data_IF_726970306244
#
_entry.id   IF_726970306244
#
_cell.length_a   1.000
_cell.length_b   1.000
_cell.length_c   1.000
_cell.angle_alpha   90.00
_cell.angle_beta   90.00
_cell.angle_gamma   90.00
#
_symmetry.space_group_name_H-M   'P 1'
#
loop_
_entity.id
_entity.type
_entity.pdbx_description
1 polymer ?
#
# COMPACT_ATOMS: atom_id res chain seq x y z
N UNK A 1 50.00 35.92 36.20
CA UNK A 1 51.18 35.82 35.53
C UNK A 1 50.21 35.86 34.00
N UNK A 2 51.07 36.92 33.26
CA UNK A 2 51.28 36.81 31.77
C UNK A 2 51.78 36.17 31.20
N UNK A 3 51.31 35.11 30.36
CA UNK A 3 52.05 35.48 28.97
C UNK A 3 51.09 34.93 28.04
N UNK A 4 50.71 35.52 26.91
CA UNK A 4 50.31 35.35 25.13
C UNK A 4 51.52 35.12 24.49
N UNK A 5 51.17 33.83 23.26
CA UNK A 5 51.38 34.04 21.87
C UNK A 5 50.23 33.48 21.10
N UNK A 6 50.17 34.42 20.44
CA UNK A 6 48.82 34.12 19.00
C UNK A 6 49.72 33.08 18.15
N UNK A 7 49.04 32.11 17.48
CA UNK A 7 49.11 31.41 16.27
C UNK A 7 47.92 31.78 15.33
N UNK A 8 48.30 32.44 14.18
CA UNK A 8 47.30 32.41 12.69
C UNK A 8 46.76 31.57 12.32
N UNK A 9 45.65 31.60 11.83
CA UNK A 9 44.66 31.21 11.49
C UNK A 9 45.05 30.93 9.36
N UNK A 10 45.11 29.86 8.92
CA UNK A 10 45.57 29.83 8.01
C UNK A 10 44.55 28.57 7.21
N UNK A 11 43.69 29.38 6.39
CA UNK A 11 43.06 28.42 5.84
C UNK A 11 43.35 27.54 4.61
N UNK A 12 43.48 26.48 4.46
CA UNK A 12 43.74 25.57 3.21
C UNK A 12 42.43 25.63 1.87
N UNK A 13 43.12 27.06 1.18
CA UNK A 13 42.81 26.41 -0.46
C UNK A 13 41.21 25.76 -0.69
N UNK A 14 40.83 26.06 -1.43
CA UNK A 14 39.75 25.84 -2.31
C UNK A 14 39.49 24.50 -3.39
N UNK A 15 39.43 23.29 -3.04
CA UNK A 15 38.92 22.33 -4.03
C UNK A 15 38.18 22.61 -4.59
N UNK A 16 38.36 23.07 -6.02
CA UNK A 16 37.65 22.87 -7.15
C UNK A 16 37.43 21.89 -7.74
N UNK A 17 35.89 21.41 -7.15
CA UNK A 17 35.68 20.15 -8.31
C UNK A 17 35.45 20.41 -9.54
N UNK A 18 36.48 20.15 -10.49
CA UNK A 18 36.84 20.07 -12.66
C UNK A 18 35.09 19.22 -12.69
N UNK A 19 34.02 19.54 -13.10
CA UNK A 19 33.47 18.48 -13.65
C UNK A 19 33.97 18.46 -15.34
N UNK A 20 34.20 17.52 -16.12
CA UNK A 20 34.65 17.36 -17.37
C UNK A 20 33.49 16.73 -17.75
N UNK A 21 32.80 18.15 -18.41
CA UNK A 21 31.63 17.94 -19.52
C UNK A 21 32.33 17.38 -20.65
N UNK A 22 31.59 16.05 -20.90
CA UNK A 22 32.37 15.42 -22.75
C UNK A 22 32.37 16.79 -23.62
N UNK A 23 33.21 17.18 -24.54
CA UNK A 23 33.19 18.20 -25.33
C UNK A 23 32.62 17.66 -26.79
N UNK A 24 31.43 18.22 -26.67
CA UNK A 24 30.49 17.94 -28.36
C UNK A 24 31.71 18.85 -29.48
N UNK A 25 31.72 17.96 -30.59
CA UNK A 25 32.72 18.96 -31.70
C UNK A 25 31.66 19.51 -32.43
N UNK A 26 32.23 21.02 -32.51
CA UNK A 26 31.51 22.29 -33.20
C UNK A 26 31.59 21.44 -34.64
N UNK A 27 30.33 22.11 -35.51
CA UNK A 27 30.42 22.22 -36.68
C UNK A 27 31.15 22.72 -37.70
N UNK A 28 31.54 22.26 -38.52
CA UNK A 28 31.84 22.68 -39.71
C UNK A 28 30.98 22.54 -40.68
N UNK A 29 30.63 23.56 -41.72
CA UNK A 29 29.92 23.70 -42.82
C UNK A 29 30.66 23.32 -44.12
N UNK A 30 30.09 22.54 -44.88
CA UNK A 30 29.03 22.31 -45.91
C UNK A 30 29.09 21.32 -46.91
N UNK A 31 27.79 21.77 -47.33
CA UNK A 31 27.19 20.59 -48.64
C UNK A 31 26.93 19.54 -48.36
N UNK A 32 25.48 18.75 -48.54
CA UNK A 32 24.40 18.96 -49.64
C UNK A 32 23.12 18.46 -49.04
N UNK A 33 22.41 19.00 -49.47
CA UNK A 33 20.80 18.95 -49.05
C UNK A 33 20.35 17.32 -48.97
N UNK A 34 19.77 17.25 -47.29
CA UNK A 34 19.22 16.14 -47.72
C UNK A 34 17.61 16.28 -47.10
N UNK A 35 16.91 16.97 -47.89
CA UNK A 35 15.52 17.45 -47.37
C UNK A 35 14.99 16.36 -46.23
N UNK A 36 14.61 17.22 -44.76
CA UNK A 36 13.73 17.19 -43.79
C UNK A 36 12.49 15.63 -44.03
N UNK A 37 13.18 14.39 -43.62
CA UNK A 37 12.37 13.28 -43.63
C UNK A 37 11.82 13.67 -42.22
N UNK A 38 11.11 14.51 -41.99
CA UNK A 38 9.89 14.43 -40.76
C UNK A 38 9.33 13.71 -40.82
N UNK A 39 8.94 12.08 -40.52
CA UNK A 39 8.40 10.94 -40.18
C UNK A 39 7.03 11.84 -39.99
N UNK A 40 6.34 11.65 -41.33
CA UNK A 40 4.39 11.86 -40.69
C UNK A 40 3.85 11.16 -40.02
N UNK A 41 3.54 11.50 -39.03
CA UNK A 41 2.60 10.31 -38.65
C UNK A 41 1.53 10.29 -38.82
N UNK A 42 1.55 9.12 -39.68
CA UNK A 42 0.39 8.42 -40.86
C UNK A 42 0.30 7.46 -40.33
N UNK A 43 -1.12 7.09 -39.04
CA UNK A 43 -1.61 6.03 -39.27
C UNK A 43 -1.86 5.33 -40.29
N UNK A 44 -1.06 3.89 -39.74
CA UNK A 44 -0.89 2.45 -41.11
C UNK A 44 -2.82 2.84 -41.54
N UNK A 45 -3.11 2.76 -43.34
CA UNK A 45 -4.58 3.06 -43.72
C UNK A 45 -4.85 2.08 -43.41
N UNK A 46 -4.82 1.18 -42.77
CA UNK A 46 -5.79 0.05 -42.40
C UNK A 46 -6.46 -0.14 -40.92
N UNK A 47 -5.20 0.46 -39.85
CA UNK A 47 -5.87 0.63 -38.81
C UNK A 47 -7.26 0.84 -38.26
N UNK A 48 -7.81 -0.11 -37.43
CA UNK A 48 -9.28 0.57 -36.66
C UNK A 48 -8.96 2.00 -36.47
N UNK A 49 -9.87 2.76 -36.54
CA UNK A 49 -9.93 4.45 -36.09
C UNK A 49 -10.18 4.15 -34.35
N UNK A 50 -8.84 4.54 -33.76
CA UNK A 50 -9.09 4.66 -32.61
C UNK A 50 -10.14 5.70 -32.32
N UNK A 51 -11.54 5.29 -31.90
CA UNK A 51 -12.50 6.36 -31.56
C UNK A 51 -12.35 7.15 -30.66
N UNK A 52 -12.39 8.31 -30.47
CA UNK A 52 -12.76 9.18 -29.35
C UNK A 52 -13.70 9.66 -29.43
N UNK A 53 -14.92 9.04 -28.31
CA UNK A 53 -16.67 9.38 -28.09
C UNK A 53 -16.37 10.26 -27.05
N UNK A 54 -16.97 11.20 -27.37
CA UNK A 54 -17.77 12.34 -26.64
C UNK A 54 -19.18 11.75 -25.57
N UNK A 55 -18.81 11.38 -25.10
CA UNK A 55 -20.21 10.81 -23.98
C UNK A 55 -21.27 11.89 -24.05
N UNK A 56 -20.87 13.22 -23.90
CA UNK A 56 -22.05 14.43 -24.28
C UNK A 56 -22.74 14.22 -25.59
N UNK A 57 -22.37 13.16 -26.69
CA UNK A 57 -23.13 13.35 -27.78
C UNK A 57 -23.82 11.95 -27.90
N UNK A 58 -24.19 11.29 -26.58
CA UNK A 58 -25.29 10.07 -26.28
C UNK A 58 -26.34 10.07 -25.30
N UNK A 59 -26.97 9.27 -25.64
CA UNK A 59 -28.61 9.58 -24.69
C UNK A 59 -27.81 9.01 -23.28
N UNK A 60 -26.81 8.64 -23.24
CA UNK A 60 -26.32 7.90 -21.73
C UNK A 60 -24.92 7.26 -21.94
N UNK A 61 -24.30 7.26 -20.39
CA UNK A 61 -22.62 6.80 -20.26
C UNK A 61 -22.70 5.25 -21.27
N UNK A 62 -24.10 4.62 -20.55
CA UNK A 62 -24.01 3.41 -21.44
C UNK A 62 -23.67 3.32 -22.99
N UNK A 63 -24.76 4.19 -23.49
CA UNK A 63 -24.53 4.55 -25.15
C UNK A 63 -23.47 5.07 -25.73
N UNK A 64 -22.62 5.98 -24.79
CA UNK A 64 -21.32 6.24 -24.93
C UNK A 64 -20.36 4.79 -25.08
N UNK A 65 -20.17 3.90 -24.26
CA UNK A 65 -19.48 2.92 -24.01
C UNK A 65 -19.54 1.93 -24.93
N UNK A 66 -21.21 1.41 -25.21
CA UNK A 66 -21.28 0.75 -26.54
C UNK A 66 -20.85 1.04 -28.14
N UNK A 67 -21.00 2.17 -28.07
CA UNK A 67 -20.34 2.94 -29.33
C UNK A 67 -18.54 2.48 -29.70
N UNK A 68 -17.93 2.41 -28.54
CA UNK A 68 -16.22 1.95 -29.20
C UNK A 68 -16.60 1.00 -29.93
N UNK A 69 -15.74 0.71 -30.72
CA UNK A 69 -15.57 0.23 -31.73
C UNK A 69 -14.39 -1.53 -31.34
N UNK A 70 -14.97 -2.53 -31.75
CA UNK A 70 -13.98 -3.57 -31.21
C UNK A 70 -13.06 -4.05 -31.04
N UNK A 71 -12.30 -2.40 -31.47
CA UNK A 71 -10.27 -2.40 -31.31
C UNK A 71 -10.45 -1.36 -30.28
N UNK A 72 -11.10 -1.15 -29.41
CA UNK A 72 -11.12 -0.51 -28.40
C UNK A 72 -11.12 1.07 -29.07
N UNK A 73 -10.61 2.07 -28.17
CA UNK A 73 -11.04 3.88 -28.08
C UNK A 73 -10.84 4.50 -27.13
N UNK A 74 -11.57 5.49 -26.71
CA UNK A 74 -11.13 6.46 -25.67
C UNK A 74 -13.17 7.15 -25.17
N UNK A 75 -13.53 6.92 -24.40
CA UNK A 75 -14.46 7.23 -23.66
C UNK A 75 -14.37 8.87 -22.89
N UNK A 76 -14.63 9.81 -23.32
CA UNK A 76 -14.81 11.29 -22.60
C UNK A 76 -15.91 11.40 -22.04
N UNK A 77 -15.79 11.61 -20.98
CA UNK A 77 -16.76 12.12 -19.65
C UNK A 77 -16.66 13.64 -19.45
N UNK A 78 -17.72 14.32 -19.65
CA UNK A 78 -17.73 15.80 -19.46
C UNK A 78 -17.65 16.26 -18.24
N UNK A 79 -17.80 17.17 -17.28
CA UNK A 79 -18.10 17.83 -16.10
C UNK A 79 -19.27 17.42 -16.02
N UNK A 80 -20.02 17.03 -14.80
CA UNK A 80 -21.16 16.53 -14.99
C UNK A 80 -21.49 15.70 -13.48
N UNK A 81 -22.64 15.52 -12.98
CA UNK A 81 -23.62 14.28 -12.22
C UNK A 81 -24.51 13.60 -12.98
N UNK A 82 -24.11 11.72 -12.90
CA UNK A 82 -24.06 10.55 -14.03
C UNK A 82 -25.13 10.03 -12.85
N UNK A 83 -26.43 10.17 -12.44
CA UNK A 83 -26.98 8.82 -11.95
C UNK A 83 -27.03 7.43 -13.00
N UNK A 84 -26.77 6.35 -12.17
CA UNK A 84 -27.21 5.29 -12.62
C UNK A 84 -27.71 4.17 -11.74
N UNK A 85 -28.73 3.57 -12.39
CA UNK A 85 -29.70 2.74 -12.08
C UNK A 85 -29.39 1.41 -12.12
N UNK A 86 -28.33 0.81 -12.89
CA UNK A 86 -27.82 -0.33 -13.38
C UNK A 86 -26.68 -0.23 -13.81
N UNK A 87 -26.08 -1.38 -13.79
CA UNK A 87 -24.36 -1.24 -13.92
C UNK A 87 -24.05 -0.65 -15.08
N UNK A 88 -22.91 0.09 -15.51
CA UNK A 88 -22.02 0.51 -16.63
C UNK A 88 -21.56 -1.01 -16.90
N UNK A 89 -21.35 -1.23 -18.27
CA UNK A 89 -20.57 -2.35 -18.53
C UNK A 89 -19.85 -1.95 -19.39
N UNK A 90 -18.27 -2.21 -19.54
CA UNK A 90 -17.26 -2.44 -19.84
C UNK A 90 -16.78 -3.67 -20.80
N UNK A 91 -17.40 -4.30 -21.84
CA UNK A 91 -16.91 -4.97 -22.48
C UNK A 91 -15.67 -4.94 -23.26
N UNK A 92 -14.75 -4.52 -23.47
CA UNK A 92 -14.00 -4.47 -25.01
C UNK A 92 -12.41 -4.01 -23.87
N UNK A 93 -11.25 -4.51 -24.66
CA UNK A 93 -10.08 -3.99 -24.09
C UNK A 93 -9.55 -2.85 -25.03
N UNK A 94 -8.12 -2.44 -24.85
CA UNK A 94 -7.63 -0.98 -25.31
C UNK A 94 -8.81 -0.08 -25.33
N UNK A 95 -8.91 0.06 -24.37
CA UNK A 95 -10.05 1.29 -23.88
C UNK A 95 -9.21 2.16 -22.65
N UNK A 96 -9.39 3.76 -22.43
CA UNK A 96 -9.57 4.83 -22.15
C UNK A 96 -10.77 5.43 -21.67
N UNK A 97 -11.74 5.36 -20.27
CA UNK A 97 -12.30 5.74 -19.82
C UNK A 97 -11.93 7.30 -18.81
N UNK A 98 -11.82 8.35 -19.79
CA UNK A 98 -11.26 9.59 -19.01
C UNK A 98 -12.86 10.94 -18.36
N UNK A 99 -12.41 11.15 -17.16
CA UNK A 99 -13.48 12.11 -16.72
C UNK A 99 -12.80 13.50 -16.96
N UNK A 100 -12.95 14.80 -16.00
CA UNK A 100 -12.34 16.16 -15.70
C UNK A 100 -12.34 15.94 -14.41
N UNK A 101 -11.60 15.00 -13.56
CA UNK A 101 -11.73 15.00 -12.06
C UNK A 101 -12.85 14.63 -11.72
N UNK A 102 -13.09 15.10 -10.63
CA UNK A 102 -13.40 15.30 -9.07
C UNK A 102 -15.42 16.34 -10.16
N UNK A 103 -15.26 16.87 -11.15
CA UNK A 103 -16.18 17.49 -11.49
C UNK A 103 -17.25 16.16 -12.10
N UNK A 104 -16.18 15.51 -12.69
CA UNK A 104 -17.10 13.70 -13.40
C UNK A 104 -17.48 13.46 -12.11
N UNK A 105 -18.89 13.12 -11.89
CA UNK A 105 -19.27 12.36 -10.88
C UNK A 105 -20.53 11.18 -11.18
N UNK A 106 -20.52 9.83 -11.29
CA UNK A 106 -20.98 8.76 -11.64
C UNK A 106 -21.52 8.33 -10.31
N UNK A 107 -22.91 8.10 -9.52
CA UNK A 107 -23.53 7.73 -8.86
C UNK A 107 -24.46 6.63 -8.98
N UNK A 108 -23.92 5.39 -8.21
CA UNK A 108 -24.82 4.17 -8.12
C UNK A 108 -25.92 4.57 -7.44
N UNK A 109 -27.17 4.44 -7.64
CA UNK A 109 -28.30 4.17 -7.20
C UNK A 109 -28.95 3.19 -7.20
N UNK A 110 -28.44 2.24 -7.89
CA UNK A 110 -28.63 0.81 -7.06
C UNK A 110 -28.76 0.14 -6.21
N UNK A 111 -29.77 -0.17 -6.04
CA UNK A 111 -30.06 -1.50 -4.46
C UNK A 111 -30.33 -2.59 -4.79
N UNK A 112 -29.51 -3.16 -6.23
CA UNK A 112 -29.63 -4.89 -6.06
C UNK A 112 -28.50 -5.16 -5.31
N UNK A 113 -27.50 -4.52 -5.10
CA UNK A 113 -26.21 -5.26 -5.11
C UNK A 113 -25.28 -5.08 -5.60
N UNK A 114 -25.58 -4.82 -7.12
CA UNK A 114 -24.33 -4.37 -8.01
C UNK A 114 -23.43 -3.08 -8.29
N UNK A 115 -22.12 -3.35 -9.07
CA UNK A 115 -21.29 -2.39 -9.37
C UNK A 115 -21.71 -1.42 -9.76
N UNK A 116 -20.91 -0.15 -9.85
CA UNK A 116 -21.31 0.96 -10.28
C UNK A 116 -20.87 0.73 -12.01
N UNK A 117 -19.52 0.36 -12.09
CA UNK A 117 -19.11 -0.45 -13.17
C UNK A 117 -18.16 -1.73 -13.39
N UNK A 118 -18.74 -2.66 -14.06
CA UNK A 118 -18.43 -3.71 -14.09
C UNK A 118 -17.56 -3.75 -15.69
N UNK A 119 -15.95 -4.20 -15.63
CA UNK A 119 -15.37 -4.72 -16.87
C UNK A 119 -14.51 -6.40 -16.87
N UNK A 120 -15.49 -6.30 -18.09
CA UNK A 120 -15.42 -8.00 -18.13
C UNK A 120 -15.57 -8.70 -19.37
N UNK A 121 -15.00 -9.29 -20.14
CA UNK A 121 -15.26 -9.99 -21.18
C UNK A 121 -16.51 -10.99 -20.84
N UNK A 122 -17.75 -10.31 -22.13
CA UNK A 122 -19.00 -11.57 -21.87
C UNK A 122 -18.53 -13.14 -21.37
N UNK A 123 -17.60 -13.03 -22.33
CA UNK A 123 -17.22 -15.16 -22.05
C UNK A 123 -16.60 -15.30 -20.70
N UNK A 124 -15.85 -14.08 -19.69
CA UNK A 124 -15.20 -14.77 -18.94
C UNK A 124 -16.14 -15.25 -17.76
N UNK A 125 -17.14 -15.41 -17.26
CA UNK A 125 -17.64 -15.84 -16.53
C UNK A 125 -17.78 -17.73 -17.05
N UNK A 126 -18.07 -18.20 -17.84
CA UNK A 126 -17.68 -19.43 -18.50
C UNK A 126 -16.54 -19.93 -18.48
N UNK A 127 -15.63 -19.33 -18.88
CA UNK A 127 -14.26 -19.57 -19.29
C UNK A 127 -12.60 -19.07 -18.81
N UNK A 128 -12.86 -18.49 -17.60
CA UNK A 128 -12.38 -17.25 -16.56
C UNK A 128 -10.33 -17.07 -16.71
N UNK A 129 -10.39 -19.05 -17.59
CA UNK A 129 -8.69 -19.39 -17.94
C UNK A 129 -8.41 -19.25 -18.90
N UNK A 130 -9.63 -18.75 -19.82
CA UNK A 130 -9.40 -18.65 -21.61
C UNK A 130 -8.98 -17.13 -21.79
N UNK A 131 -7.51 -17.01 -22.31
CA UNK A 131 -7.09 -16.09 -23.55
C UNK A 131 -7.56 -14.94 -23.94
N UNK A 132 -9.19 -15.87 -24.58
CA UNK A 132 -10.22 -15.42 -25.86
C UNK A 132 -11.36 -14.72 -24.69
N UNK A 133 -11.16 -14.95 -22.86
CA UNK A 133 -12.42 -14.48 -22.43
C UNK A 133 -11.41 -13.44 -21.44
N UNK A 134 -10.84 -12.99 -22.02
CA UNK A 134 -9.76 -11.81 -21.22
C UNK A 134 -10.04 -10.54 -21.57
N UNK A 135 -10.11 -9.57 -20.79
CA UNK A 135 -9.37 -7.90 -21.75
C UNK A 135 -8.05 -7.60 -21.55
N UNK A 136 -7.89 -6.32 -22.45
CA UNK A 136 -6.33 -5.88 -22.15
C UNK A 136 -6.44 -4.36 -22.18
N UNK A 137 -5.58 -3.85 -21.77
CA UNK A 137 -5.38 -2.72 -21.53
C UNK A 137 -6.52 -2.06 -21.26
N UNK A 138 -6.89 -1.76 -20.39
CA UNK A 138 -8.46 -0.75 -20.17
C UNK A 138 -7.35 0.18 -18.80
N UNK A 139 -8.00 1.46 -19.12
CA UNK A 139 -7.79 2.46 -18.43
C UNK A 139 -8.77 3.76 -17.62
N UNK A 140 -8.64 3.76 -16.60
CA UNK A 140 -9.50 4.11 -15.45
C UNK A 140 -9.23 5.47 -15.35
N UNK A 141 -9.51 6.56 -15.52
CA UNK A 141 -8.76 8.03 -15.13
C UNK A 141 -9.63 9.22 -15.15
N UNK A 142 -9.40 10.31 -14.10
CA UNK A 142 -9.90 11.73 -13.70
C UNK A 142 -11.29 11.66 -13.44
N UNK A 143 -12.25 10.52 -12.63
CA UNK A 143 -13.50 10.63 -12.11
C UNK A 143 -13.59 10.41 -10.87
N UNK A 144 -14.96 10.63 -10.70
CA UNK A 144 -15.28 10.33 -8.97
C UNK A 144 -16.78 9.16 -9.23
N UNK A 145 -16.24 7.90 -8.78
CA UNK A 145 -17.76 7.04 -8.31
C UNK A 145 -18.45 7.10 -7.33
N UNK A 146 -19.35 7.08 -6.55
CA UNK A 146 -20.06 6.74 -5.48
C UNK A 146 -21.38 6.16 -5.34
N UNK A 147 -21.42 5.46 -4.24
CA UNK A 147 -22.27 4.53 -4.03
C UNK A 147 -23.66 4.88 -2.86
N UNK A 148 -24.58 3.86 -2.58
CA UNK A 148 -25.00 3.31 -1.33
C UNK A 148 -25.00 2.96 -0.72
N UNK A 149 -25.03 2.76 1.04
CA UNK A 149 -25.49 1.40 1.69
C UNK A 149 -25.93 0.03 1.04
N UNK A 150 -26.97 0.44 -0.33
CA UNK A 150 -27.76 -0.47 -0.74
C UNK A 150 -27.27 -0.46 -1.85
N UNK A 151 -25.83 -0.10 -2.79
CA UNK A 151 -25.36 -0.46 -3.71
C UNK A 151 -24.47 -1.38 -3.46
N UNK A 152 -23.73 -2.27 -4.80
CA UNK A 152 -22.61 -3.25 -4.47
C UNK A 152 -21.57 -2.54 -4.80
N UNK A 153 -20.54 -3.07 -5.38
CA UNK A 153 -18.78 -2.49 -5.55
C UNK A 153 -19.26 -1.48 -6.71
N UNK A 154 -18.06 -0.21 -6.18
CA UNK A 154 -17.84 0.72 -6.81
C UNK A 154 -17.22 0.45 -8.33
N UNK A 155 -16.14 -0.02 -8.49
CA UNK A 155 -15.59 -0.54 -9.70
C UNK A 155 -15.36 -1.80 -9.56
N UNK A 156 -15.61 -2.88 -10.58
CA UNK A 156 -15.37 -4.35 -10.16
C UNK A 156 -14.73 -4.64 -11.95
N UNK A 157 -13.55 -5.05 -12.12
CA UNK A 157 -12.86 -5.67 -13.01
C UNK A 157 -12.86 -7.18 -13.22
N UNK A 158 -12.99 -8.11 -13.77
CA UNK A 158 -12.79 -9.56 -13.96
C UNK A 158 -11.89 -9.93 -15.23
N UNK A 159 -10.58 -10.44 -14.98
CA UNK A 159 -9.99 -10.89 -16.03
C UNK A 159 -9.42 -9.81 -17.37
N UNK A 160 -9.14 -8.75 -16.29
CA UNK A 160 -8.44 -7.73 -17.42
C UNK A 160 -6.67 -7.80 -16.76
N UNK A 161 -6.14 -8.27 -18.16
CA UNK A 161 -4.56 -7.52 -18.10
C UNK A 161 -4.46 -6.25 -18.21
N UNK A 162 -3.61 -5.59 -18.07
CA UNK A 162 -2.82 -4.31 -17.96
C UNK A 162 -3.95 -3.42 -17.58
N UNK A 163 -4.58 -3.69 -16.44
CA UNK A 163 -5.73 -2.45 -15.41
C UNK A 163 -4.46 -1.38 -15.39
N UNK A 164 -5.51 -0.16 -15.57
CA UNK A 164 -4.17 1.25 -15.03
C UNK A 164 -5.62 1.68 -14.45
N UNK A 165 -5.63 2.00 -13.33
CA UNK A 165 -6.54 3.07 -12.11
C UNK A 165 -5.92 4.33 -11.71
N UNK A 166 -6.38 5.01 -12.22
CA UNK A 166 -5.35 6.67 -11.41
C UNK A 166 -6.22 8.12 -11.81
N UNK A 167 -5.94 8.42 -10.12
CA UNK A 167 -6.85 9.45 -10.29
C UNK A 167 -8.45 9.48 -10.23
N UNK A 168 -8.71 8.30 -9.54
CA UNK A 168 -10.18 8.00 -9.48
C UNK A 168 -10.58 8.09 -8.16
N UNK A 169 -11.52 8.57 -7.79
CA UNK A 169 -12.38 8.59 -6.04
C UNK A 169 -13.49 7.20 -6.45
N UNK A 170 -13.20 6.85 -5.49
CA UNK A 170 -14.53 6.04 -5.07
C UNK A 170 -15.32 5.61 -3.68
N UNK A 171 -16.33 6.21 -3.45
CA UNK A 171 -16.70 6.57 -2.10
C UNK A 171 -18.01 5.55 -1.75
N UNK A 172 -18.84 5.16 -0.38
CA UNK A 172 -19.95 5.56 0.04
C UNK A 172 -20.74 4.14 -0.25
N UNK A 173 -20.15 2.89 -1.16
CA UNK A 173 -20.56 1.93 -1.94
C UNK A 173 -20.84 1.11 -0.81
N UNK A 174 -22.01 -0.03 -0.73
CA UNK A 174 -22.24 -0.45 0.06
C UNK A 174 -21.53 -2.25 -0.06
N UNK A 175 -20.59 -2.48 -1.06
CA UNK A 175 -19.62 -3.22 -1.65
C UNK A 175 -18.33 -2.73 -1.55
N UNK A 176 -17.15 -3.36 -1.64
CA UNK A 176 -16.10 -2.75 -1.79
C UNK A 176 -15.82 -1.16 -2.61
N UNK A 177 -14.43 -0.96 -2.78
CA UNK A 177 -14.54 0.42 -3.41
C UNK A 177 -14.29 -0.20 -4.73
N UNK A 178 -12.68 -0.40 -4.83
CA UNK A 178 -12.59 -1.58 -6.18
C UNK A 178 -11.86 -3.07 -5.75
N UNK A 179 -12.69 -3.51 -6.75
CA UNK A 179 -12.73 -5.17 -6.88
C UNK A 179 -12.02 -5.17 -8.05
N UNK A 180 -10.52 -5.52 -8.14
CA UNK A 180 -10.06 -7.07 -9.57
C UNK A 180 -9.71 -8.35 -8.63
N UNK A 181 -10.69 -8.88 -9.83
CA UNK A 181 -10.80 -10.24 -10.13
C UNK A 181 -10.13 -11.12 -10.96
N UNK A 182 -8.93 -12.09 -10.77
CA UNK A 182 -8.72 -12.25 -12.13
C UNK A 182 -7.61 -11.99 -13.06
N UNK A 183 -7.23 -10.59 -12.52
CA UNK A 183 -6.47 -9.63 -13.20
C UNK A 183 -4.85 -9.99 -13.18
N UNK A 184 -4.97 -10.86 -13.97
CA UNK A 184 -3.37 -11.51 -13.73
C UNK A 184 -2.51 -10.81 -13.87
N UNK A 185 -2.50 -9.85 -15.33
CA UNK A 185 -1.29 -9.09 -15.26
C UNK A 185 -0.98 -7.96 -15.31
N UNK A 186 -0.25 -7.03 -14.60
CA UNK A 186 0.39 -5.96 -14.30
C UNK A 186 -1.13 -4.79 -13.82
N UNK A 187 -1.80 -5.19 -12.83
CA UNK A 187 -2.56 -4.31 -12.81
C UNK A 187 -1.80 -3.70 -11.98
N UNK A 188 -2.23 -1.92 -12.07
CA UNK A 188 -1.61 -0.94 -11.54
C UNK A 188 -2.93 0.16 -10.85
N UNK A 189 -2.82 -0.03 -9.61
CA UNK A 189 -3.66 1.60 -8.70
C UNK A 189 -2.88 2.56 -8.04
N UNK A 190 -3.01 4.02 -8.83
CA UNK A 190 -2.08 4.93 -8.81
C UNK A 190 -2.63 5.86 -8.51
N UNK A 191 -2.29 6.80 -7.72
CA UNK A 191 -3.04 7.92 -7.32
C UNK A 191 -4.66 8.08 -6.95
N UNK A 192 -4.99 7.28 -6.39
CA UNK A 192 -6.77 7.11 -6.26
C UNK A 192 -7.07 7.35 -4.85
N UNK A 193 -8.53 7.67 -4.55
CA UNK A 193 -8.84 8.22 -3.17
C UNK A 193 -10.13 7.11 -3.29
N UNK A 194 -9.77 6.52 -1.57
CA UNK A 194 -10.90 5.04 -2.10
C UNK A 194 -11.19 5.00 -0.38
N UNK A 195 -12.40 5.53 0.19
CA UNK A 195 -12.65 6.05 1.39
C UNK A 195 -14.43 5.29 1.56
N UNK A 196 -14.43 5.33 2.65
CA UNK A 196 -16.24 5.11 3.23
C UNK A 196 -17.00 4.03 2.97
N UNK A 197 -16.70 3.23 2.00
CA UNK A 197 -16.80 1.92 1.48
C UNK A 197 -17.08 0.82 2.34
N UNK A 198 -18.31 0.10 2.70
CA UNK A 198 -18.98 -0.65 3.55
C UNK A 198 -18.29 -2.18 3.64
N UNK A 199 -17.57 -1.90 2.62
CA UNK A 199 -16.56 -3.36 2.50
C UNK A 199 -15.09 -3.01 2.69
N UNK A 200 -14.35 -3.59 1.97
CA UNK A 200 -12.57 -3.11 1.77
C UNK A 200 -12.88 -1.92 0.36
N UNK A 201 -11.80 -1.29 0.46
CA UNK A 201 -11.00 -0.28 0.00
C UNK A 201 -10.96 -0.49 -1.62
N UNK A 202 -9.95 -1.73 -0.90
CA UNK A 202 -9.39 -2.33 -2.55
C UNK A 202 -8.96 -3.64 -2.40
N UNK A 203 -10.09 -4.42 -3.12
CA UNK A 203 -10.01 -6.44 -2.92
C UNK A 203 -9.47 -6.67 -4.45
N UNK A 204 -8.07 -7.64 -4.03
CA UNK A 204 -6.88 -8.27 -5.11
C UNK A 204 -7.19 -9.54 -4.87
N UNK A 205 -8.15 -9.76 -5.63
CA UNK A 205 -7.63 -11.83 -5.75
C UNK A 205 -7.79 -12.17 -7.11
N UNK A 206 -6.77 -13.30 -7.13
CA UNK A 206 -6.31 -13.93 -8.22
C UNK A 206 -5.17 -12.99 -9.29
N UNK A 207 -4.70 -12.14 -8.79
CA UNK A 207 -3.81 -11.12 -9.40
C UNK A 207 -2.36 -11.25 -9.15
N UNK A 208 -1.51 -10.69 -10.39
CA UNK A 208 -0.64 -11.05 -10.45
C UNK A 208 1.08 -9.27 -11.02
N UNK A 209 1.98 -9.68 -10.22
CA UNK A 209 3.05 -8.06 -10.61
C UNK A 209 2.22 -7.01 -10.36
N UNK A 210 1.15 -6.80 -8.98
CA UNK A 210 0.62 -5.55 -8.88
C UNK A 210 1.39 -4.56 -8.41
N UNK A 211 0.66 -3.07 -9.16
CA UNK A 211 1.13 -2.18 -8.12
C UNK A 211 0.08 -1.06 -7.72
N UNK A 212 0.41 -0.67 -6.72
CA UNK A 212 -0.53 0.11 -5.51
C UNK A 212 0.25 1.41 -4.81
N UNK A 213 -0.03 2.00 -5.60
CA UNK A 213 1.25 3.51 -5.06
C UNK A 213 0.33 4.79 -5.12
N UNK A 214 0.78 5.48 -4.11
CA UNK A 214 0.33 7.32 -3.98
C UNK A 214 -1.43 7.01 -3.37
N UNK A 215 -1.90 5.89 -3.42
CA UNK A 215 -3.14 6.16 -2.91
C UNK A 215 -3.80 6.59 -1.40
N UNK A 216 -4.65 6.94 -1.63
CA UNK A 216 -5.62 7.46 -0.44
C UNK A 216 -6.53 6.41 0.13
N UNK A 217 -6.53 5.83 1.29
CA UNK A 217 -7.67 5.21 1.71
C UNK A 217 -8.01 5.55 3.20
N UNK A 218 -9.15 5.44 3.38
CA UNK A 218 -9.86 6.43 4.75
C UNK A 218 -11.20 5.61 4.90
N UNK A 219 -11.16 5.32 6.29
CA UNK A 219 -13.13 4.77 7.25
C UNK A 219 -13.37 3.06 6.31
N UNK A 220 -12.88 2.48 5.19
CA UNK A 220 -12.84 1.42 4.87
C UNK A 220 -13.21 0.57 5.69
N UNK A 221 -13.92 -0.92 5.48
CA UNK A 221 -13.97 -2.14 6.90
C UNK A 221 -12.20 -2.65 7.03
N UNK A 222 -11.58 -2.46 5.57
CA UNK A 222 -10.26 -2.96 5.56
C UNK A 222 -9.80 -2.00 4.14
N UNK A 223 -8.16 -1.79 4.56
CA UNK A 223 -8.11 -0.64 3.16
C UNK A 223 -7.68 -1.30 2.21
N UNK A 224 -7.47 -2.51 2.81
CA UNK A 224 -6.56 -3.26 1.70
C UNK A 224 -6.85 -4.86 1.69
N UNK A 225 -7.34 -6.03 0.48
CA UNK A 225 -6.67 -6.98 0.62
C UNK A 225 -6.54 -7.80 -0.28
N UNK A 226 -5.09 -8.29 -0.22
CA UNK A 226 -4.82 -9.16 -1.48
C UNK A 226 -4.54 -10.76 -0.64
N UNK A 227 -5.38 -10.89 -1.91
CA UNK A 227 -5.86 -12.57 -1.88
C UNK A 227 -5.16 -13.48 -2.53
N UNK A 228 -4.80 -14.87 -2.75
CA UNK A 228 -4.04 -15.24 -3.63
C UNK A 228 -3.62 -14.81 -4.68
N UNK A 229 -3.27 -14.01 -4.46
CA UNK A 229 -2.27 -13.16 -5.14
C UNK A 229 -0.74 -12.70 -5.30
N UNK A 230 -0.40 -12.35 -6.07
CA UNK A 230 1.61 -12.47 -5.71
C UNK A 230 2.35 -11.53 -6.30
N UNK A 231 3.04 -10.72 -5.44
CA UNK A 231 4.40 -9.87 -6.13
C UNK A 231 3.62 -8.40 -5.89
N UNK A 232 2.98 -7.96 -4.84
CA UNK A 232 2.32 -6.60 -4.58
C UNK A 232 3.27 -5.90 -4.20
N UNK A 233 3.36 -5.50 -4.81
CA UNK A 233 4.29 -3.51 -5.18
C UNK A 233 3.37 -2.40 -4.67
N UNK A 234 3.17 -2.59 -3.00
CA UNK A 234 2.70 -1.33 -2.24
C UNK A 234 3.58 -0.33 -2.10
N UNK A 235 3.54 1.28 -2.36
CA UNK A 235 4.18 1.85 -1.58
C UNK A 235 3.61 3.61 -1.82
N UNK A 236 4.11 4.29 -0.53
CA UNK A 236 3.66 5.79 -0.32
C UNK A 236 2.38 5.51 -0.51
N UNK A 237 1.03 4.64 0.14
CA UNK A 237 -0.11 5.27 0.44
C UNK A 237 -0.36 5.06 1.95
N UNK A 238 -1.71 6.24 2.14
CA UNK A 238 -1.71 6.54 3.44
C UNK A 238 -3.36 5.89 3.40
N UNK A 239 -3.51 5.55 4.65
CA UNK A 239 -4.37 4.43 5.25
C UNK A 239 -4.44 4.91 6.23
N UNK A 240 -5.92 5.62 6.66
CA UNK A 240 -6.72 6.18 8.11
C UNK A 240 -8.05 5.90 8.60
N UNK A 241 -7.92 5.36 9.91
CA UNK A 241 -9.42 5.18 10.55
C UNK A 241 -10.15 3.84 9.73
N UNK A 242 -9.16 3.01 9.55
CA UNK A 242 -10.39 1.94 9.05
C UNK A 242 -10.83 1.04 10.00
N UNK A 243 -11.82 0.91 9.95
CA UNK A 243 -12.88 -0.18 11.11
C UNK A 243 -12.46 -1.21 11.53
N UNK A 244 -11.86 -1.77 10.56
CA UNK A 244 -11.44 -3.18 10.85
C UNK A 244 -9.37 -3.05 10.65
N UNK A 245 -9.11 -3.87 9.37
CA UNK A 245 -7.69 -3.89 9.00
C UNK A 245 -7.08 -2.53 8.63
N UNK A 246 -5.90 -2.78 8.28
CA UNK A 246 -5.34 -1.82 7.20
C UNK A 246 -5.45 -2.74 6.26
N UNK A 247 -3.84 -3.34 6.21
CA UNK A 247 -3.69 -4.16 4.98
C UNK A 247 -3.56 -5.58 4.84
N UNK A 248 -4.60 -6.40 4.89
CA UNK A 248 -4.71 -7.92 4.50
C UNK A 248 -3.59 -8.85 3.44
N UNK A 249 -3.15 -9.56 3.91
CA UNK A 249 -2.40 -10.23 2.68
C UNK A 249 -2.14 -11.76 3.11
N UNK A 250 -2.97 -12.67 1.95
CA UNK A 250 -3.07 -14.30 2.33
C UNK A 250 -2.75 -14.83 0.72
N UNK A 251 -1.86 -15.81 1.47
CA UNK A 251 -1.52 -16.96 0.53
C UNK A 251 -1.07 -15.96 -1.26
N UNK A 252 0.34 -14.95 -0.08
CA UNK A 252 1.42 -14.59 -1.41
C UNK A 252 2.70 -14.65 -1.23
N UNK A 253 3.50 -14.71 -2.14
CA UNK A 253 5.14 -14.36 -1.66
C UNK A 253 5.48 -13.11 -2.52
N UNK A 254 7.07 -12.84 -2.62
CA UNK A 254 7.82 -11.99 -3.24
C UNK A 254 7.06 -10.46 -3.40
N UNK A 255 6.32 -10.04 -2.14
CA UNK A 255 5.88 -8.93 -1.95
C UNK A 255 6.28 -7.64 -0.68
N UNK A 256 6.13 -6.25 -1.28
CA UNK A 256 7.01 -5.31 -0.71
C UNK A 256 6.04 -4.42 -0.18
N UNK A 257 5.69 -4.71 0.76
CA UNK A 257 4.66 -3.13 1.52
C UNK A 257 5.90 -2.49 2.36
N UNK A 258 5.87 -0.80 1.22
CA UNK A 258 6.98 0.22 1.72
C UNK A 258 6.41 1.64 1.90
N UNK A 259 6.99 2.53 2.90
CA UNK A 259 6.94 3.89 2.49
C UNK A 259 5.63 4.30 2.78
N UNK A 260 4.60 3.44 3.29
CA UNK A 260 3.23 4.39 3.66
C UNK A 260 2.76 3.94 4.55
N UNK A 261 2.30 5.47 4.73
CA UNK A 261 1.38 5.38 5.95
C UNK A 261 0.27 4.81 6.59
N UNK A 262 0.30 4.41 7.56
CA UNK A 262 -0.96 3.40 7.77
C UNK A 262 -1.24 4.05 9.73
N UNK A 263 -2.63 3.99 9.89
CA UNK A 263 -2.60 4.88 11.36
C UNK A 263 -3.93 4.82 11.19
N UNK A 264 -5.15 4.99 12.98
CA UNK A 264 -5.92 4.43 13.37
C UNK A 264 -6.78 3.61 13.26
N UNK A 265 -6.73 2.42 12.56
CA UNK A 265 -6.91 1.12 12.26
C UNK A 265 -7.81 1.02 13.70
N UNK A 266 -8.84 0.54 13.62
CA UNK A 266 -9.68 0.05 14.88
C UNK A 266 -8.70 -1.61 14.70
N UNK A 267 -8.23 -2.73 13.92
CA UNK A 267 -7.74 -3.27 13.64
C UNK A 267 -6.27 -3.33 13.81
N UNK A 268 -5.54 -4.45 13.38
CA UNK A 268 -4.29 -4.46 13.18
C UNK A 268 -3.64 -3.59 11.52
N UNK A 269 -2.73 -3.14 11.77
CA UNK A 269 -2.61 -1.98 10.47
C UNK A 269 -2.25 -3.60 9.59
N UNK A 270 -1.08 -4.47 9.57
CA UNK A 270 -0.47 -5.45 8.37
C UNK A 270 -0.64 -6.61 9.08
N UNK A 271 -1.99 -7.80 8.39
CA UNK A 271 -1.85 -9.37 8.69
C UNK A 271 -0.94 -9.63 6.75
N UNK A 272 -0.34 -11.00 7.70
CA UNK A 272 0.64 -11.79 6.70
C UNK A 272 -0.08 -13.16 6.76
N UNK A 273 -0.74 -13.85 6.26
CA UNK A 273 -1.70 -15.01 7.04
C UNK A 273 -1.66 -16.08 6.00
N UNK A 274 -1.41 -17.32 6.10
CA UNK A 274 -1.97 -18.52 5.11
C UNK A 274 -0.86 -18.25 4.16
N UNK A 275 0.08 -19.39 4.47
CA UNK A 275 1.11 -19.59 3.60
C UNK A 275 1.77 -18.56 2.89
N UNK A 276 2.18 -16.97 3.69
CA UNK A 276 2.98 -15.85 3.29
C UNK A 276 4.12 -16.27 3.16
N UNK A 277 5.07 -16.16 2.18
CA UNK A 277 6.51 -15.95 2.26
C UNK A 277 7.40 -15.29 1.83
N UNK A 278 8.26 -14.57 1.79
CA UNK A 278 9.46 -14.09 1.06
C UNK A 278 8.74 -12.45 1.01
N UNK A 279 8.14 -12.11 1.83
CA UNK A 279 7.62 -10.35 1.96
C UNK A 279 8.31 -9.41 2.63
N UNK A 280 8.53 -8.41 2.14
CA UNK A 280 9.29 -7.26 3.04
C UNK A 280 8.23 -6.14 3.27
N UNK A 281 8.51 -6.09 4.68
CA UNK A 281 7.65 -4.85 5.48
C UNK A 281 8.84 -3.94 5.75
N UNK A 282 8.43 -2.69 4.72
CA UNK A 282 9.94 -1.43 5.33
C UNK A 282 9.49 -0.23 5.18
N UNK A 283 9.85 0.81 5.92
CA UNK A 283 10.11 2.45 5.87
C UNK A 283 8.92 2.61 6.00
N UNK A 284 7.97 2.12 6.78
CA UNK A 284 6.17 2.75 6.70
C UNK A 284 6.41 2.83 8.02
N UNK A 285 5.33 4.16 8.63
CA UNK A 285 4.90 4.43 9.67
C UNK A 285 3.53 3.84 10.05
N UNK A 286 3.39 3.08 11.01
CA UNK A 286 2.43 2.10 11.40
C UNK A 286 1.89 3.18 12.73
N UNK A 287 1.27 3.35 12.74
CA UNK A 287 0.79 4.42 14.26
C UNK A 287 -0.93 4.35 14.69
N UNK A 288 -0.44 4.06 15.98
CA UNK A 288 -1.98 4.32 16.66
C UNK A 288 -3.47 3.30 16.10
N UNK A 289 -2.76 2.17 16.07
CA UNK A 289 -3.62 1.06 16.09
C UNK A 289 -4.20 0.26 17.61
N UNK A 290 -4.92 -0.36 16.91
CA UNK A 290 -6.23 -0.70 18.26
C UNK A 290 -5.70 -2.00 18.39
N UNK A 291 -5.82 -3.34 17.50
CA UNK A 291 -5.30 -4.32 16.65
C UNK A 291 -3.89 -4.49 16.82
N UNK A 292 -3.13 -3.71 17.12
CA UNK A 292 -1.06 -4.08 16.52
C UNK A 292 -1.25 -3.73 15.60
N UNK A 293 0.61 -3.94 15.30
CA UNK A 293 1.28 -3.09 14.07
C UNK A 293 1.34 -4.47 13.18
N UNK A 294 1.97 -4.73 13.02
CA UNK A 294 2.29 -6.47 12.17
C UNK A 294 1.54 -7.42 12.94
N UNK A 295 0.66 -8.12 12.34
CA UNK A 295 0.95 -9.48 12.41
C UNK A 295 0.89 -11.00 11.58
N UNK A 296 1.58 -11.44 12.10
CA UNK A 296 2.44 -12.60 11.31
C UNK A 296 1.55 -13.98 11.51
N UNK A 297 0.70 -14.37 11.53
CA UNK A 297 -0.31 -15.89 12.32
C UNK A 297 0.82 -17.16 11.45
N UNK A 298 1.25 -16.79 10.14
CA UNK A 298 1.78 -17.76 8.99
C UNK A 298 2.47 -17.03 7.77
N UNK A 299 3.59 -17.02 8.41
CA UNK A 299 4.44 -16.06 7.41
C UNK A 299 5.63 -16.48 7.92
N UNK A 300 6.94 -16.90 6.38
CA UNK A 300 8.27 -17.63 6.77
C UNK A 300 8.99 -16.84 5.77
N UNK A 301 9.95 -16.38 6.21
CA UNK A 301 11.13 -15.68 5.21
C UNK A 301 11.09 -14.35 4.95
N UNK A 302 10.47 -13.48 5.90
CA UNK A 302 9.80 -12.17 5.97
C UNK A 302 10.90 -11.37 6.40
N UNK A 303 10.75 -9.97 5.84
CA UNK A 303 11.51 -9.08 6.56
C UNK A 303 10.99 -7.97 6.86
N UNK A 304 10.78 -7.38 7.91
CA UNK A 304 10.01 -6.59 8.83
C UNK A 304 11.27 -5.24 9.52
N UNK A 305 11.43 -4.32 8.55
CA UNK A 305 12.92 -3.18 8.71
C UNK A 305 12.66 -1.99 8.34
N UNK A 306 13.15 -1.18 9.48
CA UNK A 306 12.72 0.50 9.10
C UNK A 306 11.44 0.77 9.38
N UNK A 307 10.77 0.31 10.07
CA UNK A 307 9.61 0.97 10.27
C UNK A 307 8.91 1.66 11.53
N UNK A 308 8.60 2.29 11.94
CA UNK A 308 8.17 3.12 12.93
C UNK A 308 6.83 3.19 13.20
N UNK A 309 6.59 2.45 14.53
CA UNK A 309 5.40 1.81 15.56
C UNK A 309 5.63 2.93 16.59
N UNK A 310 4.30 3.86 16.40
CA UNK A 310 4.01 4.55 17.30
C UNK A 310 2.88 4.51 18.02
N UNK A 311 2.52 4.37 19.13
CA UNK A 311 1.68 4.29 19.91
C UNK A 311 0.23 3.38 19.60
N UNK A 312 0.93 2.06 19.11
CA UNK A 312 0.14 0.59 18.91
C UNK A 312 -0.26 0.66 20.50
N UNK A 313 -1.60 -0.30 20.10
CA UNK A 313 -1.99 -0.24 22.06
C UNK A 313 -1.95 -1.85 21.81
N UNK A 314 -1.86 -2.87 20.83
CA UNK A 314 -2.02 -4.53 21.17
C UNK A 314 -0.91 -5.17 21.18
N UNK A 315 -0.06 -5.72 20.17
CA UNK A 315 1.45 -5.74 19.99
C UNK A 315 1.87 -4.98 18.75
N UNK A 316 3.23 -4.40 18.71
CA UNK A 316 3.16 -3.68 17.46
C UNK A 316 3.74 -5.25 16.31
N UNK A 317 4.63 -5.91 16.67
CA UNK A 317 4.94 -6.96 16.06
C UNK A 317 4.38 -8.63 16.43
N UNK A 318 3.64 -8.97 16.22
CA UNK A 318 2.98 -10.27 17.04
C UNK A 318 3.23 -11.38 15.68
N UNK A 319 3.87 -12.79 16.24
CA UNK A 319 4.42 -13.60 15.71
C UNK A 319 3.97 -15.22 16.37
N UNK A 320 3.04 -15.43 15.37
CA UNK A 320 2.62 -17.08 15.29
C UNK A 320 3.03 -17.88 15.74
N UNK A 321 2.55 -19.65 15.70
CA UNK A 321 3.25 -20.87 16.02
C UNK A 321 3.44 -21.31 14.12
N UNK A 322 2.70 -20.39 12.98
CA UNK A 322 2.65 -20.85 12.17
C UNK A 322 3.95 -20.11 10.90
N UNK A 323 4.72 -19.09 11.90
CA UNK A 323 5.85 -18.28 10.93
C UNK A 323 7.00 -18.57 11.65
N UNK A 324 8.18 -18.50 11.02
CA UNK A 324 9.37 -18.43 11.31
C UNK A 324 10.29 -18.28 10.21
N UNK A 325 11.34 -17.98 10.63
CA UNK A 325 12.55 -17.28 9.56
C UNK A 325 12.75 -15.52 9.18
N UNK A 326 12.24 -15.30 10.26
CA UNK A 326 11.83 -13.84 10.06
C UNK A 326 13.07 -12.96 10.67
N UNK A 327 13.55 -12.24 9.82
CA UNK A 327 14.30 -10.63 9.91
C UNK A 327 13.64 -9.54 10.33
N UNK A 328 13.57 -8.82 11.97
CA UNK A 328 13.22 -7.79 12.28
C UNK A 328 14.28 -6.49 12.65
N UNK A 329 14.20 -5.89 12.17
CA UNK A 329 15.37 -5.15 12.16
C UNK A 329 15.47 -3.47 11.86
N UNK A 330 16.35 -3.00 12.57
CA UNK A 330 15.99 -1.27 12.38
C UNK A 330 14.55 -0.55 12.34
N UNK A 331 13.54 -1.16 13.42
CA UNK A 331 12.72 -0.47 13.54
C UNK A 331 12.96 0.51 14.73
N UNK A 332 11.33 1.27 14.56
CA UNK A 332 11.46 2.20 16.42
C UNK A 332 10.48 1.97 16.84
N UNK A 333 10.24 1.47 17.76
CA UNK A 333 8.98 1.48 18.75
C UNK A 333 8.93 2.45 19.80
N UNK A 334 7.62 3.09 19.88
CA UNK A 334 7.66 4.25 20.85
C UNK A 334 6.03 4.59 21.14
N UNK A 335 5.96 5.46 22.31
CA UNK A 335 4.72 5.91 22.64
C UNK A 335 4.94 7.44 22.38
N UNK A 336 4.35 8.48 22.71
CA UNK A 336 3.88 9.72 22.97
C UNK A 336 5.50 10.56 23.45
N UNK A 337 5.97 10.17 23.85
CA UNK A 337 7.34 10.91 25.00
C UNK A 337 7.45 11.72 23.93
N UNK A 338 7.82 13.24 24.32
CA UNK A 338 8.61 14.18 23.26
C UNK A 338 9.77 14.93 24.01
N UNK A 339 10.31 14.39 24.83
CA UNK A 339 11.67 14.31 25.68
C UNK A 339 11.30 15.60 26.45
N UNK A 340 11.45 14.88 28.11
CA UNK A 340 10.59 15.41 29.73
C UNK A 340 9.51 14.97 29.52
N UNK A 341 8.57 14.63 28.98
CA UNK A 341 7.16 14.17 29.03
C UNK A 341 6.28 13.62 28.15
N UNK A 342 5.45 12.74 28.89
CA UNK A 342 4.89 11.83 27.82
C UNK A 342 3.56 13.23 27.51
N UNK A 343 3.28 13.21 25.76
CA UNK A 343 2.17 14.27 24.92
C UNK A 343 0.76 13.63 26.00
N UNK A 344 0.77 12.29 25.34
CA UNK A 344 -0.48 11.59 26.04
C UNK A 344 -0.65 11.33 27.42
N UNK A 345 -1.87 11.13 28.29
CA UNK A 345 -1.75 10.39 29.49
C UNK A 345 -2.02 9.15 29.53
N UNK A 346 -1.27 8.49 30.78
CA UNK A 346 -1.34 6.77 30.99
C UNK A 346 -2.63 6.32 30.67
N UNK A 347 -3.61 6.81 30.96
CA UNK A 347 -5.10 6.00 31.00
C UNK A 347 -6.01 7.81 30.28
N UNK A 348 -7.02 6.99 29.87
CA UNK A 348 -8.41 7.82 29.37
C UNK A 348 -9.26 7.08 29.20
N UNK A 349 -10.77 7.20 28.68
CA UNK A 349 -11.59 6.70 28.88
C UNK A 349 -11.69 5.77 27.31
N UNK A 350 -10.87 6.25 26.04
CA UNK A 350 -10.63 6.66 24.75
C UNK A 350 -9.42 5.92 25.01
N UNK A 351 -9.64 4.59 24.20
CA UNK A 351 -8.17 3.87 24.24
C UNK A 351 -6.97 4.96 23.18
N UNK A 352 -7.94 5.62 22.11
CA UNK A 352 -7.12 6.33 21.00
C UNK A 352 -6.42 7.87 22.12
N UNK A 353 -6.66 8.09 23.48
CA UNK A 353 -6.14 9.28 23.93
C UNK A 353 -5.63 8.88 24.79
N UNK A 354 -5.13 7.58 24.88
CA UNK A 354 -3.85 7.16 25.74
C UNK A 354 -2.41 7.27 25.44
N UNK A 355 -1.60 7.52 26.21
CA UNK A 355 0.12 6.61 26.18
C UNK A 355 0.32 5.42 26.03
N UNK A 356 -0.14 5.01 24.43
CA UNK A 356 0.49 3.30 24.26
C UNK A 356 1.52 3.09 23.95
N UNK A 357 2.03 2.18 23.51
CA UNK A 357 3.29 1.86 22.80
C UNK A 357 3.42 0.13 23.34
N UNK A 358 4.04 -0.35 22.59
CA UNK A 358 3.74 -1.79 22.35
C UNK A 358 4.95 -2.42 21.99
N UNK A 359 5.74 -3.78 22.43
CA UNK A 359 6.99 -4.21 21.85
C UNK A 359 6.52 -5.44 21.27
N UNK A 360 7.30 -6.21 20.79
CA UNK A 360 7.49 -7.67 20.08
C UNK A 360 6.78 -8.92 20.49
N UNK A 361 5.66 -9.36 20.48
CA UNK A 361 5.20 -11.21 20.94
C UNK A 361 5.41 -11.93 20.09
N UNK A 362 6.37 -13.02 20.89
CA UNK A 362 6.13 -14.03 20.07
C UNK A 362 5.52 -15.32 20.54
N UNK A 363 5.16 -15.84 19.79
CA UNK A 363 4.10 -17.28 19.91
C UNK A 363 4.37 -18.67 19.55
N UNK A 364 5.00 -19.66 20.43
CA UNK A 364 5.54 -20.91 19.57
C UNK A 364 6.49 -20.53 18.39
N UNK A 365 7.10 -19.77 17.71
CA UNK A 365 7.44 -19.41 16.20
C UNK A 365 9.55 -19.88 16.79
N UNK A 366 9.78 -19.83 15.90
CA UNK A 366 11.43 -20.39 15.72
C UNK A 366 12.25 -19.70 14.63
N UNK A 367 13.19 -19.53 14.88
CA UNK A 367 14.15 -19.18 14.05
C UNK A 367 14.04 -17.31 13.30
N UNK A 368 14.29 -16.36 14.61
CA UNK A 368 13.93 -15.35 14.75
C UNK A 368 14.81 -13.96 14.63
N UNK A 369 15.42 -13.07 14.19
CA UNK A 369 16.67 -12.75 14.38
C UNK A 369 16.10 -10.92 14.46
N UNK A 370 16.02 -10.08 15.92
CA UNK A 370 15.76 -9.16 16.11
C UNK A 370 16.63 -8.62 16.48
N UNK A 371 17.19 -7.56 15.22
CA UNK A 371 18.79 -6.74 15.73
C UNK A 371 18.55 -5.24 15.34
N UNK A 372 18.73 -4.10 16.14
CA UNK A 372 19.23 -3.04 16.03
C UNK A 372 17.78 -1.75 15.95
N UNK A 373 16.95 -2.93 16.51
CA UNK A 373 16.05 -1.86 16.59
C UNK A 373 15.87 -0.85 18.07
N UNK A 374 15.26 -0.13 18.20
CA UNK A 374 14.85 1.31 19.29
C UNK A 374 13.76 1.06 20.03
N UNK A 375 13.32 0.56 20.87
CA UNK A 375 12.33 0.34 22.02
C UNK A 375 12.33 1.18 22.90
N UNK A 376 11.19 1.99 23.06
CA UNK A 376 11.23 3.58 24.15
C UNK A 376 9.49 3.72 24.45
N UNK A 377 9.31 3.69 25.57
CA UNK A 377 8.11 4.00 26.96
C UNK A 377 7.37 2.97 26.30
N UNK A 378 8.05 1.90 26.22
CA UNK A 378 6.69 1.11 26.35
C UNK A 378 5.90 0.47 27.01
N UNK A 379 4.25 -0.06 27.32
CA UNK A 379 3.22 -0.49 28.39
C UNK A 379 4.25 -1.68 28.64
N UNK A 380 4.55 -2.73 27.42
CA UNK A 380 5.29 -3.96 27.65
C UNK A 380 6.79 -4.11 27.64
N UNK A 381 6.80 -5.53 27.86
CA UNK A 381 8.40 -5.46 27.49
C UNK A 381 9.01 -5.73 26.24
N UNK A 382 10.01 -5.07 25.47
CA UNK A 382 10.32 -4.62 24.18
C UNK A 382 10.66 -6.04 23.35
N UNK A 383 10.39 -6.92 23.90
CA UNK A 383 10.00 -8.51 23.44
C UNK A 383 9.63 -9.51 24.30
N UNK A 384 8.84 -10.18 23.84
CA UNK A 384 8.60 -11.23 25.08
C UNK A 384 8.27 -12.65 24.38
N UNK A 385 8.31 -13.69 24.53
CA UNK A 385 8.41 -15.06 24.07
C UNK A 385 8.05 -15.81 24.52
N UNK A 386 7.00 -16.77 24.27
CA UNK A 386 6.13 -17.80 25.25
C UNK A 386 6.29 -18.88 24.22
N UNK A 387 5.67 -20.23 24.88
CA UNK A 387 5.25 -21.47 24.23
C UNK A 387 5.86 -22.13 23.53
N UNK A 388 7.76 -22.28 24.30
CA UNK A 388 8.40 -22.78 23.30
C UNK A 388 9.11 -22.62 22.12
N UNK A 389 9.10 -20.89 21.84
CA UNK A 389 9.35 -20.38 20.79
C UNK A 389 11.18 -20.82 20.72
N UNK A 390 11.84 -20.83 19.79
CA UNK A 390 13.85 -21.79 19.57
C UNK A 390 14.25 -20.81 18.53
N UNK A 391 15.66 -20.62 19.10
CA UNK A 391 16.64 -20.29 17.67
C UNK A 391 16.31 -18.56 17.95
N UNK A 392 16.17 -18.06 18.72
CA UNK A 392 16.03 -16.54 19.00
C UNK A 392 16.97 -15.79 18.64
N UNK A 393 17.42 -15.00 17.96
CA UNK A 393 18.83 -14.03 18.13
C UNK A 393 18.42 -12.72 18.52
N UNK A 394 18.20 -12.13 19.63
CA UNK A 394 17.61 -10.66 20.32
C UNK A 394 19.12 -9.65 20.58
N UNK A 395 19.43 -9.02 19.66
CA UNK A 395 20.96 -8.68 20.11
C UNK A 395 21.18 -7.07 19.33
N UNK A 396 22.00 -6.60 19.91
CA UNK A 396 22.24 -4.81 19.41
C UNK A 396 20.91 -3.78 19.34
N UNK A 397 20.05 -4.11 20.09
CA UNK A 397 18.85 -3.40 20.58
C UNK A 397 19.31 -2.22 21.73
N UNK A 398 18.45 -1.09 21.27
CA UNK A 398 18.32 -0.15 22.73
C UNK A 398 17.36 -0.19 23.18
N UNK A 399 16.96 -0.14 23.82
CA UNK A 399 15.57 -0.12 25.19
C UNK A 399 15.58 0.65 26.11
N UNK A 400 14.61 1.20 26.02
CA UNK A 400 14.59 2.63 27.54
C UNK A 400 13.13 2.87 27.68
N UNK A 401 12.97 2.66 28.98
CA UNK A 401 11.84 3.17 29.89
C UNK A 401 10.79 2.14 29.28
N UNK A 402 10.76 0.39 29.01
CA UNK A 402 10.03 -0.44 28.72
C UNK A 402 9.41 -0.93 30.15
N UNK A 403 8.04 -1.82 29.49
CA UNK A 403 7.63 -2.59 30.89
C UNK A 403 6.80 -1.85 32.00
N UNK A 404 6.98 -0.41 31.79
CA UNK A 404 6.61 0.99 32.83
C UNK A 404 5.36 0.63 33.47
N UNK A 405 4.15 -0.43 33.34
CA UNK A 405 3.11 -1.00 33.91
C UNK A 405 3.62 -2.14 34.87
N UNK A 406 4.65 -2.75 34.76
CA UNK A 406 5.43 -3.94 35.88
C UNK A 406 6.19 -3.31 36.74
N UNK A 407 5.72 -4.81 38.49
CA UNK A 407 6.48 -4.10 39.36
C UNK A 407 8.05 -3.82 39.24
N UNK A 408 8.52 -3.34 39.89
CA UNK A 408 10.08 -3.43 39.90
C UNK A 408 10.97 -4.61 39.61
N UNK A 409 11.96 -4.50 38.66
CA UNK A 409 12.59 -5.61 38.35
C UNK A 409 11.75 -6.54 37.30
N UNK A 410 10.82 -6.11 36.43
CA UNK A 410 10.53 -6.49 35.02
C UNK A 410 10.80 -6.63 33.97
N UNK A 411 11.39 -7.70 33.21
CA UNK A 411 11.90 -7.69 32.42
C UNK A 411 11.79 -6.33 31.16
N UNK A 412 13.39 -6.28 30.47
CA UNK A 412 13.11 -5.55 29.73
C UNK A 412 12.82 -6.02 28.17
N UNK A 413 13.30 -7.02 27.96
CA UNK A 413 13.05 -8.54 27.47
C UNK A 413 12.63 -9.64 27.90
N UNK A 414 12.13 -10.18 27.58
CA UNK A 414 11.30 -11.27 28.00
C UNK A 414 11.54 -12.83 27.18
N UNK A 415 12.31 -13.36 27.16
CA UNK A 415 12.40 -15.01 26.46
C UNK A 415 11.77 -15.74 27.00
N UNK A 416 10.95 -15.98 28.01
CA UNK A 416 10.02 -16.68 28.78
C UNK A 416 11.24 -18.34 28.85
N UNK A 417 10.24 -19.25 27.91
CA UNK A 417 11.09 -20.53 27.75
C UNK A 417 11.71 -20.86 26.43
N UNK A 418 12.31 -20.14 26.33
CA UNK A 418 12.95 -19.75 24.62
C UNK A 418 14.13 -20.50 24.50
N UNK A 419 14.46 -21.45 23.74
CA UNK A 419 15.33 -22.69 23.62
C UNK A 419 16.19 -22.39 22.64
N UNK A 420 18.00 -22.63 22.60
CA UNK A 420 18.71 -22.35 21.74
C UNK A 420 18.82 -20.82 21.14
N UNK A 421 18.50 -19.53 22.13
CA UNK A 421 18.73 -18.51 21.91
C UNK A 421 19.04 -17.90 22.75
N UNK A 422 19.65 -16.59 21.72
CA UNK A 422 21.14 -15.38 22.47
C UNK A 422 20.41 -14.56 22.23
N UNK A 423 20.28 -14.09 24.01
CA UNK A 423 20.13 -12.45 23.94
C UNK A 423 21.26 -11.77 24.73
N UNK A 424 22.64 -11.12 23.45
CA UNK A 424 23.26 -10.39 24.44
C UNK A 424 23.46 -9.01 23.46
N UNK A 425 24.31 -8.19 23.79
CA UNK A 425 24.85 -6.90 23.52
C UNK A 425 23.66 -5.83 23.45
N UNK A 426 22.28 -6.14 23.72
CA UNK A 426 21.23 -5.03 24.45
C UNK A 426 21.76 -4.25 25.23
N UNK A 427 20.98 -2.85 24.72
CA UNK A 427 21.75 -1.55 25.58
C UNK A 427 20.49 -0.69 26.34
N UNK A 428 20.54 -0.74 27.96
CA UNK A 428 19.32 0.00 28.42
C UNK A 428 18.83 -1.61 28.77
N UNK A 429 17.75 -1.26 29.71
CA UNK A 429 16.89 -2.42 30.20
C UNK A 429 16.03 -1.65 31.61
#
# INVERSE_FOLDING_TARGET
MKTSSSGRLTLPSRLLLLVLLPAWPAAGSAGAADATRTARLQPKTNAPSVASIDAAAHPSLQAAIDALPAGGGTVRIPPGTYEISTPLILGTGDVLIEGAGAATHIINRNGDRQPALLIRHQDHPKSPRSSKARLWRVTLANFRVSGTKDSGDGIRAEGVDEIYVHGVAVDHHGGNGIVLRDCYEDPRLVANIITYNAATGLLLEGCHDIVVSANQFEENQDALRCLDSFNLCMTGNNLDDHLRHGVVIENTYGSIVTGNMIEECNGTAIILDRDCYSITISANTIAHHLGGGVHLPDAWGCAISGNTFTLVHADSIRVGPGSGRLAISGNNFSNSFIGGKARRPPTDKDPMRRDAGTGIMLDGTSDIAITGNTFGGLTTPAVTAKNGCQRLLITNNVVTDVNRGAPAGGRAIDAGDAKESIIKDNIGG
#
